data_IF_797063970432
#
_entry.id   IF_797063970432
#
_cell.length_a   1.000
_cell.length_b   1.000
_cell.length_c   1.000
_cell.angle_alpha   90.00
_cell.angle_beta   90.00
_cell.angle_gamma   90.00
#
_symmetry.space_group_name_H-M   'P 1'
#
loop_
_entity.id
_entity.type
_entity.pdbx_description
1 polymer ?
#
# COMPACT_ATOMS: atom_id res chain seq x y z
N UNK A 1 -1.35 -0.31 -4.52
CA UNK A 1 -0.23 -0.19 -3.14
C UNK A 1 -0.72 0.86 -2.26
N UNK A 2 -1.72 0.93 -0.96
CA UNK A 2 -2.58 1.85 -0.68
C UNK A 2 -2.00 2.97 0.55
N UNK A 3 -0.63 2.63 0.94
CA UNK A 3 -0.15 3.72 1.61
C UNK A 3 0.61 4.25 0.86
N UNK A 4 1.47 3.70 -0.33
CA UNK A 4 2.20 4.75 -1.32
C UNK A 4 0.70 6.35 -1.91
N UNK A 5 -0.19 4.82 -2.44
CA UNK A 5 -1.12 5.94 -3.14
C UNK A 5 -1.74 7.75 -2.16
N UNK A 6 -1.93 6.73 -0.57
CA UNK A 6 -2.12 7.65 0.18
C UNK A 6 -1.12 8.88 0.53
N UNK A 7 0.22 8.65 0.69
CA UNK A 7 1.56 9.66 0.55
C UNK A 7 1.88 10.75 -0.33
N UNK A 8 1.36 10.08 -1.59
CA UNK A 8 1.37 10.98 -3.00
C UNK A 8 0.48 11.36 -3.47
N UNK A 9 -1.01 11.12 -2.96
CA UNK A 9 -1.98 11.38 -3.17
C UNK A 9 -2.41 13.16 -3.72
N UNK A 10 -1.65 13.73 -3.14
CA UNK A 10 -1.26 15.26 -3.73
C UNK A 10 -0.86 14.96 -4.93
N UNK A 11 -0.09 14.18 -5.76
CA UNK A 11 0.50 13.99 -6.76
C UNK A 11 -0.21 13.24 -8.17
N UNK A 12 -1.51 12.95 -7.60
CA UNK A 12 -2.29 12.44 -8.48
C UNK A 12 -2.09 11.11 -8.52
N UNK A 13 -1.38 10.57 -7.43
CA UNK A 13 -1.29 8.78 -7.67
C UNK A 13 -2.44 8.17 -6.75
N UNK A 14 -3.87 7.82 -7.93
CA UNK A 14 -5.03 6.94 -7.62
C UNK A 14 -4.47 5.80 -6.72
N UNK A 15 -5.55 5.31 -5.76
CA UNK A 15 -5.57 4.02 -5.72
C UNK A 15 -6.52 3.56 -7.10
N UNK A 16 -5.38 2.74 -7.77
CA UNK A 16 -6.46 1.83 -8.83
C UNK A 16 -6.77 0.58 -8.30
N UNK A 17 -8.31 0.72 -8.35
CA UNK A 17 -9.42 -0.06 -7.56
C UNK A 17 -8.94 -1.95 -8.32
N UNK A 18 -7.96 -2.19 -7.58
CA UNK A 18 -7.86 -3.31 -7.71
C UNK A 18 -8.42 -4.60 -8.10
N UNK A 19 -9.57 -4.95 -9.74
CA UNK A 19 -10.49 -5.91 -10.01
C UNK A 19 -10.11 -7.44 -9.36
N UNK A 20 -8.68 -7.41 -8.89
CA UNK A 20 -8.85 -9.05 -8.68
C UNK A 20 -9.16 -8.98 -7.69
N UNK A 21 -9.63 -10.00 -6.48
CA UNK A 21 -10.44 -10.37 -5.26
C UNK A 21 -9.01 -10.29 -4.52
N UNK A 22 -9.01 -9.05 -3.33
CA UNK A 22 -8.09 -8.66 -2.35
C UNK A 22 -8.44 -8.70 -1.44
N UNK A 23 -7.70 -8.29 0.28
CA UNK A 23 -8.35 -8.15 1.55
C UNK A 23 -8.83 -6.87 1.25
N UNK A 24 -8.79 -5.82 0.19
CA UNK A 24 -9.59 -4.45 0.47
C UNK A 24 -10.79 -4.99 -0.21
N UNK A 25 -11.56 -5.80 -1.23
CA UNK A 25 -12.65 -5.91 -1.70
C UNK A 25 -13.09 -7.24 -1.41
N UNK A 26 -12.53 -8.27 -0.57
CA UNK A 26 -12.98 -9.45 -0.90
C UNK A 26 -13.95 -9.51 0.54
N UNK A 27 -14.17 -8.85 1.47
CA UNK A 27 -15.67 -8.55 2.24
C UNK A 27 -16.98 -8.66 1.60
N UNK A 28 -16.97 -7.79 1.07
CA UNK A 28 -18.01 -7.02 -0.14
C UNK A 28 -18.34 -8.23 -1.28
N UNK A 29 -17.36 -9.11 -1.69
CA UNK A 29 -17.23 -10.05 -2.74
C UNK A 29 -18.30 -11.41 -1.92
N UNK A 30 -17.43 -11.59 -1.06
CA UNK A 30 -17.99 -12.57 -0.04
C UNK A 30 -19.32 -12.57 0.38
N UNK A 31 -19.30 -11.64 1.50
CA UNK A 31 -21.00 -11.36 1.65
C UNK A 31 -22.17 -11.87 1.24
N UNK A 32 -21.95 -12.18 -0.69
CA UNK A 32 -22.89 -11.83 -1.40
C UNK A 32 -23.31 -13.50 -1.57
N UNK A 33 -22.52 -14.38 -1.04
CA UNK A 33 -23.01 -15.77 -1.12
C UNK A 33 -22.39 -16.87 0.48
N UNK A 34 -21.45 -15.72 1.31
CA UNK A 34 -21.76 -16.36 2.32
C UNK A 34 -22.47 -15.95 3.50
N UNK A 35 -23.10 -16.45 4.63
CA UNK A 35 -23.94 -15.85 5.75
C UNK A 35 -23.33 -14.82 6.60
N UNK A 36 -22.15 -15.62 6.64
CA UNK A 36 -21.46 -14.97 8.00
C UNK A 36 -20.09 -14.65 7.11
N UNK A 37 -19.68 -13.85 7.27
CA UNK A 37 -18.01 -13.55 6.55
C UNK A 37 -17.04 -12.51 7.62
N UNK A 38 -15.73 -13.09 8.09
CA UNK A 38 -15.22 -12.30 9.28
C UNK A 38 -14.14 -11.86 8.40
N UNK A 39 -13.60 -10.59 8.65
CA UNK A 39 -12.19 -9.79 7.93
C UNK A 39 -11.31 -10.21 9.09
N UNK A 40 -10.09 -11.15 9.33
CA UNK A 40 -9.10 -10.98 10.37
C UNK A 40 -8.31 -10.23 9.63
N UNK A 41 -7.60 -8.71 10.17
CA UNK A 41 -6.18 -7.92 9.77
C UNK A 41 -5.65 -8.46 10.99
N UNK A 42 -4.24 -8.27 10.52
CA UNK A 42 -2.70 -9.06 10.91
C UNK A 42 -1.93 -7.57 11.07
N UNK A 43 -1.79 -6.90 12.51
CA UNK A 43 -0.85 -5.84 12.22
C UNK A 43 0.41 -5.82 11.87
N UNK A 44 0.93 -5.45 10.84
CA UNK A 44 2.20 -5.65 10.46
C UNK A 44 3.13 -4.19 9.90
N UNK A 45 4.31 -3.97 9.63
CA UNK A 45 4.75 -3.16 8.79
C UNK A 45 6.67 -3.22 8.50
N UNK A 46 6.36 -3.14 7.47
CA UNK A 46 7.95 -3.03 6.86
C UNK A 46 8.50 -2.06 7.27
N UNK A 47 9.69 -2.13 8.18
CA UNK A 47 10.76 -1.03 8.68
C UNK A 47 11.68 -0.99 8.14
N UNK A 48 11.92 0.36 6.78
CA UNK A 48 12.31 0.55 6.04
C UNK A 48 13.91 1.98 7.13
N UNK A 49 14.69 1.24 6.97
CA UNK A 49 15.85 2.09 7.21
C UNK A 49 16.90 2.77 6.42
N UNK A 50 16.52 2.64 5.52
CA UNK A 50 17.16 3.36 3.96
C UNK A 50 16.42 3.93 3.10
N UNK A 51 16.49 4.75 2.61
CA UNK A 51 14.90 5.42 1.79
C UNK A 51 15.37 5.17 0.40
N UNK A 52 16.90 4.71 -0.15
CA UNK A 52 17.28 4.69 -1.43
C UNK A 52 16.38 2.94 -1.57
N UNK A 53 16.13 1.76 -0.56
CA UNK A 53 16.04 0.66 -0.51
C UNK A 53 14.40 0.88 -1.13
N UNK A 54 13.73 2.05 0.01
CA UNK A 54 12.35 2.64 -0.83
C UNK A 54 12.38 2.63 -2.16
N UNK A 55 13.36 3.58 -2.69
CA UNK A 55 13.42 4.52 -3.77
C UNK A 55 13.19 3.03 -5.04
N UNK A 56 14.41 2.08 -4.45
CA UNK A 56 14.63 1.04 -5.80
C UNK A 56 13.20 0.16 -5.75
N UNK A 57 12.82 0.23 -4.86
CA UNK A 57 11.49 -0.92 -4.27
C UNK A 57 10.49 -0.33 -5.04
N UNK A 58 10.04 1.26 -5.04
CA UNK A 58 9.20 1.75 -5.93
C UNK A 58 8.96 1.76 -7.45
N UNK A 59 10.45 1.90 -7.63
CA UNK A 59 11.01 2.06 -9.31
C UNK A 59 10.72 0.14 -9.86
N UNK A 60 10.86 -0.65 -9.17
CA UNK A 60 10.87 -2.27 -9.14
C UNK A 60 9.23 -2.18 -9.78
N UNK A 61 8.50 -1.79 -9.30
CA UNK A 61 6.55 -1.74 -9.54
C UNK A 61 6.68 -1.55 -10.96
N UNK A 62 6.27 -2.86 -11.64
CA UNK A 62 5.69 -2.99 -12.95
C UNK A 62 4.75 -1.88 -13.21
N UNK A 63 4.18 -1.39 -12.10
CA UNK A 63 2.42 -0.91 -12.33
C UNK A 63 2.75 0.52 -11.73
N UNK A 64 3.80 0.88 -11.63
CA UNK A 64 3.90 2.46 -10.90
C UNK A 64 3.91 3.50 -11.71
N UNK A 65 3.44 3.29 -12.87
CA UNK A 65 3.46 4.41 -14.18
C UNK A 65 3.17 5.57 -13.40
N UNK A 66 2.22 5.90 -12.61
CA UNK A 66 1.86 7.10 -12.23
C UNK A 66 3.08 8.14 -11.65
N UNK A 67 3.93 7.04 -10.08
CA UNK A 67 5.06 7.66 -9.89
C UNK A 67 6.49 7.81 -10.56
N UNK A 68 6.54 7.41 -11.80
CA UNK A 68 7.39 7.53 -12.55
C UNK A 68 7.26 9.53 -13.36
N UNK A 69 6.04 10.15 -13.16
CA UNK A 69 6.28 11.32 -13.23
C UNK A 69 6.63 12.60 -12.51
N UNK A 70 6.55 11.94 -11.36
CA UNK A 70 7.27 12.51 -9.53
C UNK A 70 8.31 12.58 -9.81
N UNK A 71 9.08 13.72 -9.79
CA UNK A 71 10.54 14.43 -9.81
C UNK A 71 11.23 13.59 -8.88
N UNK A 72 12.12 12.32 -8.93
CA UNK A 72 13.16 11.42 -8.34
C UNK A 72 13.15 12.29 -6.49
N UNK A 73 13.88 12.85 -7.12
CA UNK A 73 13.45 14.23 -5.61
C UNK A 73 12.45 14.20 -4.64
N UNK A 74 11.40 14.64 -5.31
CA UNK A 74 10.54 14.92 -4.37
C UNK A 74 9.60 13.52 -3.87
N UNK A 75 9.62 12.07 -4.47
CA UNK A 75 9.33 10.86 -3.92
C UNK A 75 10.73 10.73 -2.75
N UNK A 76 11.79 11.08 -2.74
CA UNK A 76 12.67 11.12 -1.74
C UNK A 76 12.04 12.02 -0.36
N UNK A 77 11.98 12.88 -0.94
CA UNK A 77 11.35 14.01 0.07
C UNK A 77 10.26 13.83 0.92
N UNK A 78 9.36 13.14 -0.18
CA UNK A 78 7.83 12.69 0.77
C UNK A 78 8.29 11.52 1.42
N UNK A 79 9.08 10.57 1.19
CA UNK A 79 9.58 9.66 2.11
C UNK A 79 10.29 9.90 3.50
N UNK A 80 11.38 10.99 3.10
CA UNK A 80 12.24 11.06 4.29
C UNK A 80 11.12 11.80 5.09
N UNK A 81 10.38 12.71 4.58
CA UNK A 81 9.28 13.42 5.96
C UNK A 81 8.53 12.76 6.49
N UNK A 82 8.20 11.14 5.90
CA UNK A 82 7.46 10.07 6.57
C UNK A 82 7.99 9.27 7.47
N UNK A 83 9.12 9.12 7.58
CA UNK A 83 10.69 8.80 8.00
C UNK A 83 10.49 9.29 9.64
N UNK A 84 10.14 8.27 10.40
CA UNK A 84 10.08 9.02 12.15
C UNK A 84 11.19 8.03 12.83
N UNK A 85 12.48 8.89 13.43
CA UNK A 85 13.59 8.37 14.09
C UNK A 85 14.07 7.40 12.93
N UNK A 86 14.52 8.10 11.81
CA UNK A 86 15.34 7.23 11.38
C UNK A 86 14.83 5.83 10.64
N UNK A 87 13.16 5.49 10.90
CA UNK A 87 12.37 4.51 10.15
C UNK A 87 11.37 5.01 9.57
N UNK A 88 11.47 4.42 8.10
CA UNK A 88 9.40 4.58 7.55
C UNK A 88 8.94 3.53 7.64
N UNK A 89 8.37 3.55 8.46
CA UNK A 89 7.43 2.56 8.67
C UNK A 89 6.44 2.32 7.93
N UNK A 90 6.12 1.36 6.57
CA UNK A 90 5.22 1.01 5.70
C UNK A 90 4.38 0.00 6.27
N UNK A 91 2.54 0.06 6.21
CA UNK A 91 2.22 -0.54 6.64
C UNK A 91 1.89 -1.57 5.70
N UNK A 92 1.75 -3.08 6.34
CA UNK A 92 1.48 -4.05 5.80
C UNK A 92 -0.13 -4.81 5.58
N UNK A 93 -0.72 -4.52 4.36
CA UNK A 93 -2.08 -5.19 4.52
C UNK A 93 -2.31 -7.02 4.55
N UNK A 94 -2.40 -7.46 5.70
CA UNK A 94 -2.33 -8.54 5.81
C UNK A 94 -3.66 -9.13 6.36
N UNK A 95 -4.26 -10.42 6.14
CA UNK A 95 -5.09 -10.69 6.71
C UNK A 95 -5.53 -11.88 5.82
N UNK A 96 -6.99 -12.26 6.85
CA UNK A 96 -7.51 -13.52 6.10
C UNK A 96 -8.93 -13.67 6.27
N UNK A 97 -10.02 -14.26 5.05
CA UNK A 97 -11.51 -13.97 5.44
C UNK A 97 -11.75 -15.57 6.25
N UNK A 98 -12.67 -15.47 6.94
CA UNK A 98 -13.27 -16.71 7.61
C UNK A 98 -14.54 -16.80 7.14
N UNK A 99 -15.46 -17.55 6.58
CA UNK A 99 -16.85 -17.75 6.55
C UNK A 99 -17.69 -18.86 6.57
N UNK A 100 -18.64 -18.77 6.35
CA UNK A 100 -19.55 -20.60 7.19
C UNK A 100 -21.04 -19.88 6.01
#
# INVERSE_FOLDING_TARGET
MEYLSEIFSDYGVENETNKNFSLQNGYEILSKFFADVEKLKYADSLAVTDIDDMMEYIYSLSDMTTLNNIPKQEIKDVLTRNTKNGVLNVPKEYGMFISS
#
